data_IF_859878077008
#
_entry.id   IF_859878077008
#
_cell.length_a   1.000
_cell.length_b   1.000
_cell.length_c   1.000
_cell.angle_alpha   90.00
_cell.angle_beta   90.00
_cell.angle_gamma   90.00
#
_symmetry.space_group_name_H-M   'P 1'
#
loop_
_entity.id
_entity.type
_entity.pdbx_description
1 polymer ?
#
# COMPACT_ATOMS: atom_id res chain seq x y z
N UNK A 1 -10.77 4.65 8.27
CA UNK A 1 -10.62 5.93 7.03
C UNK A 1 -9.16 6.06 7.01
N UNK A 2 -8.87 6.74 5.98
CA UNK A 2 -7.80 7.40 5.03
C UNK A 2 -6.75 7.75 6.12
N UNK A 3 -7.14 8.51 6.78
CA UNK A 3 -6.66 9.47 7.95
C UNK A 3 -6.16 8.58 9.40
N UNK A 4 -6.96 7.92 9.62
CA UNK A 4 -6.94 6.56 10.93
C UNK A 4 -5.74 5.74 10.23
N UNK A 5 -5.89 5.25 9.16
CA UNK A 5 -4.71 4.36 8.29
C UNK A 5 -3.26 5.12 8.22
N UNK A 6 -3.58 6.10 7.48
CA UNK A 6 -2.19 7.24 7.32
C UNK A 6 -1.53 7.85 9.08
N UNK A 7 -2.17 7.90 9.87
CA UNK A 7 -2.19 7.45 11.10
C UNK A 7 -1.46 6.28 12.28
N UNK A 8 -2.08 5.29 11.74
CA UNK A 8 -1.07 3.62 11.84
C UNK A 8 0.12 3.60 11.44
N UNK A 9 0.17 3.71 10.21
CA UNK A 9 1.59 3.60 9.36
C UNK A 9 2.82 4.87 10.30
N UNK A 10 2.56 5.91 10.48
CA UNK A 10 3.24 6.89 10.91
C UNK A 10 3.91 6.79 12.55
N UNK A 11 3.02 5.94 13.37
CA UNK A 11 3.06 5.78 14.63
C UNK A 11 3.97 4.52 14.51
N UNK A 12 3.98 3.70 13.56
CA UNK A 12 4.89 2.20 13.58
C UNK A 12 6.34 2.60 12.78
N UNK A 13 6.14 3.69 12.05
CA UNK A 13 6.98 3.85 10.79
C UNK A 13 7.52 5.36 11.25
N UNK A 14 7.96 5.59 12.05
CA UNK A 14 8.42 7.02 12.25
C UNK A 14 9.10 7.56 10.86
N UNK A 15 8.57 9.12 10.69
CA UNK A 15 9.33 9.42 9.25
C UNK A 15 8.66 9.11 8.01
N UNK A 16 7.94 8.61 8.21
CA UNK A 16 7.17 7.75 6.70
C UNK A 16 6.14 8.44 6.41
N UNK A 17 6.08 8.57 5.06
CA UNK A 17 5.08 9.30 3.99
C UNK A 17 3.64 8.17 3.74
N UNK A 18 2.68 8.46 4.37
CA UNK A 18 1.86 7.16 3.96
C UNK A 18 1.40 7.19 2.94
N UNK A 19 1.03 8.52 1.95
CA UNK A 19 0.13 8.46 0.84
C UNK A 19 1.68 8.17 -0.59
N UNK A 20 2.72 8.53 0.05
CA UNK A 20 3.90 8.34 -1.07
C UNK A 20 4.42 6.81 -0.95
N UNK A 21 4.75 6.52 0.01
CA UNK A 21 5.42 5.12 0.30
C UNK A 21 4.26 4.05 0.01
N UNK A 22 3.05 4.48 0.40
CA UNK A 22 2.06 3.09 -0.14
C UNK A 22 0.74 3.20 -1.03
N UNK A 23 0.93 4.46 -1.67
CA UNK A 23 0.15 4.66 -2.41
C UNK A 23 0.10 4.67 -4.12
N UNK A 24 1.48 4.13 -4.35
CA UNK A 24 1.80 3.58 -6.15
C UNK A 24 3.12 2.45 -5.03
N UNK A 25 2.88 1.26 -4.14
CA UNK A 25 3.82 0.64 -3.64
C UNK A 25 3.76 -0.26 -4.42
N UNK A 26 4.36 -0.89 -5.15
CA UNK A 26 5.09 -2.10 -6.11
C UNK A 26 3.86 -1.88 -7.63
N UNK A 27 3.79 -3.12 -7.90
CA UNK A 27 2.73 -2.92 -9.44
C UNK A 27 1.30 -3.49 -9.15
N UNK A 28 0.71 -3.35 -7.64
CA UNK A 28 -0.66 -3.61 -7.93
C UNK A 28 -1.21 -2.66 -6.63
N UNK A 29 -0.55 -2.04 -5.73
CA UNK A 29 -1.17 -1.29 -4.70
C UNK A 29 -0.85 0.33 -5.87
N UNK A 30 -1.87 0.88 -6.29
CA UNK A 30 -1.86 1.96 -7.09
C UNK A 30 -3.62 1.48 -8.16
N UNK A 31 -3.48 2.64 -9.25
CA UNK A 31 -4.05 2.57 -10.02
C UNK A 31 -3.81 0.97 -11.31
N UNK A 32 -4.90 0.30 -11.09
CA UNK A 32 -4.43 -1.42 -12.07
C UNK A 32 -3.10 -2.21 -11.39
N UNK A 33 -3.23 -3.50 -11.56
CA UNK A 33 -2.22 -4.82 -11.42
C UNK A 33 -1.96 -5.32 -12.38
N UNK A 34 -0.74 -5.70 -12.50
CA UNK A 34 -0.38 -6.70 -13.17
C UNK A 34 1.05 -7.19 -12.92
N UNK A 35 1.78 -8.54 -13.22
CA UNK A 35 3.06 -8.50 -12.94
C UNK A 35 2.81 -10.22 -11.48
N UNK A 36 4.11 -10.09 -10.60
CA UNK A 36 3.54 -11.30 -9.70
C UNK A 36 3.39 -10.38 -8.11
N UNK A 37 2.82 -10.55 -7.37
CA UNK A 37 3.24 -9.89 -6.06
C UNK A 37 4.44 -10.45 -5.56
N UNK A 38 5.23 -9.59 -5.20
CA UNK A 38 6.50 -10.42 -4.65
C UNK A 38 6.36 -10.13 -2.93
N UNK A 39 5.09 -9.50 -2.36
CA UNK A 39 4.74 -9.23 -0.96
C UNK A 39 3.81 -9.64 -0.23
N UNK A 40 3.72 -9.63 0.64
CA UNK A 40 2.14 -9.90 1.71
C UNK A 40 1.23 -8.68 1.14
N UNK A 41 1.83 -7.47 1.03
CA UNK A 41 1.06 -6.00 0.79
C UNK A 41 0.34 -6.46 -0.62
N UNK A 42 1.47 -6.59 -1.83
CA UNK A 42 0.78 -6.88 -3.21
C UNK A 42 -0.03 -7.85 -3.03
N UNK A 43 0.10 -8.65 -2.11
CA UNK A 43 -1.26 -10.20 -2.79
C UNK A 43 -2.35 -9.64 -2.09
N UNK A 44 -2.36 -8.76 -1.04
CA UNK A 44 -3.64 -8.03 -0.77
C UNK A 44 -4.35 -7.07 -1.86
N UNK A 45 -3.49 -6.07 -2.51
CA UNK A 45 -3.98 -5.32 -3.68
C UNK A 45 -4.22 -5.98 -4.71
N UNK A 46 -3.42 -7.09 -5.30
CA UNK A 46 -4.38 -7.85 -6.21
C UNK A 46 -5.58 -8.57 -5.77
N UNK A 47 -6.00 -9.15 -4.59
CA UNK A 47 -7.25 -8.78 -4.38
C UNK A 47 -8.07 -8.24 -4.40
N UNK A 48 -7.66 -6.84 -4.21
CA UNK A 48 -8.28 -6.07 -3.92
C UNK A 48 -8.51 -5.15 -5.90
N UNK A 49 -7.43 -5.51 -6.66
CA UNK A 49 -8.16 -5.64 -8.22
C UNK A 49 -8.52 -6.22 -8.97
N UNK A 50 -8.84 -7.41 -8.53
CA UNK A 50 -9.54 -8.67 -8.80
C UNK A 50 -11.23 -8.19 -9.15
#
# INVERSE_FOLDING_TARGET
NLYQFSNMIQCTIPGSDPLSDYGNYGCYCGYGGSGTPVDELLRCCQVHDD
#
